data_IF_474900365990
#
_entry.id   IF_474900365990
#
_cell.length_a   1.000
_cell.length_b   1.000
_cell.length_c   1.000
_cell.angle_alpha   90.00
_cell.angle_beta   90.00
_cell.angle_gamma   90.00
#
_symmetry.space_group_name_H-M   'P 1'
#
loop_
_entity.id
_entity.type
_entity.pdbx_description
1 polymer ?
#
# COMPACT_ATOMS: atom_id res chain seq x y z
N UNK A 1 2.00 -0.76 17.34
CA UNK A 1 0.07 -1.12 17.94
C UNK A 1 -0.20 -1.82 17.55
N UNK A 2 -0.45 -1.68 16.17
CA UNK A 2 -1.59 -2.37 15.13
C UNK A 2 -1.24 -3.25 14.52
N UNK A 3 0.04 -3.81 14.58
CA UNK A 3 0.75 -4.87 14.18
C UNK A 3 0.42 -6.48 14.59
N UNK A 4 -0.30 -7.68 14.30
CA UNK A 4 0.13 -9.19 14.32
C UNK A 4 0.25 -9.71 13.29
N UNK A 5 2.03 -10.06 12.98
CA UNK A 5 2.41 -10.21 11.98
C UNK A 5 1.83 -11.79 11.59
N UNK A 6 1.88 -12.66 12.84
CA UNK A 6 0.98 -14.39 13.07
C UNK A 6 -0.11 -14.38 12.47
N UNK A 7 -1.06 -13.12 12.17
CA UNK A 7 -2.54 -13.12 11.83
C UNK A 7 -2.33 -12.65 10.63
N UNK A 8 -1.42 -11.71 9.92
CA UNK A 8 -1.22 -10.91 8.71
C UNK A 8 -0.78 -11.89 7.85
N UNK A 9 0.14 -12.45 8.09
CA UNK A 9 0.60 -13.62 7.23
C UNK A 9 0.07 -14.72 7.30
N UNK A 10 -0.68 -14.90 8.16
CA UNK A 10 -0.95 -16.70 8.16
C UNK A 10 0.43 -17.61 8.63
N UNK A 11 1.72 -17.12 8.95
CA UNK A 11 2.34 -17.99 9.79
C UNK A 11 2.68 -17.56 11.13
N UNK A 12 2.93 -18.99 11.71
CA UNK A 12 2.85 -18.91 13.35
C UNK A 12 4.32 -19.36 13.75
N UNK A 13 5.04 -19.49 12.27
CA UNK A 13 6.72 -19.88 12.46
C UNK A 13 7.67 -18.67 12.37
N UNK A 14 8.31 -18.37 12.91
CA UNK A 14 9.68 -17.97 12.38
C UNK A 14 9.89 -18.71 10.96
N UNK A 15 10.34 -17.85 9.84
CA UNK A 15 10.77 -18.12 8.81
C UNK A 15 12.29 -19.10 8.76
N UNK A 16 12.51 -20.00 8.29
CA UNK A 16 14.02 -20.90 8.86
C UNK A 16 14.52 -21.40 7.25
N UNK A 17 15.88 -21.54 7.15
CA UNK A 17 16.03 -21.73 5.59
C UNK A 17 15.42 -23.34 5.30
N UNK A 18 14.60 -24.40 6.19
CA UNK A 18 14.10 -25.27 5.63
C UNK A 18 12.84 -24.89 5.00
N UNK A 19 12.16 -23.43 5.64
CA UNK A 19 10.56 -22.98 5.25
C UNK A 19 11.15 -22.54 3.82
N UNK A 20 12.25 -21.81 3.92
CA UNK A 20 12.64 -20.99 2.44
C UNK A 20 13.17 -22.24 1.33
N UNK A 21 13.85 -23.00 1.42
CA UNK A 21 14.04 -24.22 0.94
C UNK A 21 12.86 -25.01 -0.01
N UNK A 22 11.69 -25.19 1.21
CA UNK A 22 10.54 -25.80 0.46
C UNK A 22 9.82 -24.86 -0.16
N UNK A 23 9.82 -23.89 0.12
CA UNK A 23 8.95 -22.25 -0.74
C UNK A 23 9.64 -22.78 -2.34
N UNK A 24 10.89 -22.59 -2.13
CA UNK A 24 11.70 -22.26 -3.29
C UNK A 24 11.96 -23.46 -4.59
N UNK A 25 11.59 -24.73 -3.56
CA UNK A 25 11.75 -26.06 -4.26
C UNK A 25 10.54 -26.81 -5.02
N UNK A 26 9.13 -25.64 -4.70
CA UNK A 26 8.01 -25.94 -6.09
C UNK A 26 8.50 -25.26 -7.13
N UNK A 27 9.10 -24.53 -7.23
CA UNK A 27 9.25 -23.29 -8.22
C UNK A 27 9.91 -24.03 -9.84
N UNK A 28 9.34 -23.76 -10.59
CA UNK A 28 9.97 -24.16 -11.83
C UNK A 28 10.84 -23.68 -12.31
N UNK A 29 12.27 -24.26 -12.74
CA UNK A 29 13.28 -23.85 -13.33
C UNK A 29 12.98 -22.78 -14.35
N UNK A 30 13.66 -21.58 -14.38
CA UNK A 30 13.35 -20.36 -14.77
C UNK A 30 12.23 -19.68 -14.84
N UNK A 31 10.86 -19.96 -14.73
CA UNK A 31 9.80 -18.88 -14.39
C UNK A 31 9.92 -17.73 -13.49
N UNK A 32 11.35 -17.41 -12.90
CA UNK A 32 11.39 -15.63 -12.87
C UNK A 32 10.31 -15.32 -11.70
N UNK A 33 10.16 -15.93 -10.42
CA UNK A 33 9.72 -15.52 -9.51
C UNK A 33 10.45 -14.43 -8.43
N UNK A 34 9.88 -13.23 -8.22
CA UNK A 34 10.44 -12.35 -6.97
C UNK A 34 10.27 -13.48 -5.96
N UNK A 35 11.13 -13.23 -4.62
CA UNK A 35 11.09 -13.65 -3.79
C UNK A 35 10.78 -12.78 -2.92
N UNK A 36 10.39 -12.27 -1.85
CA UNK A 36 10.24 -11.70 -0.92
C UNK A 36 10.23 -11.99 0.74
N UNK A 37 11.00 -11.56 1.43
CA UNK A 37 11.06 -11.82 3.10
C UNK A 37 9.89 -10.88 3.62
N UNK A 38 8.87 -10.83 4.50
CA UNK A 38 8.02 -10.32 4.87
C UNK A 38 8.07 -10.87 6.19
N UNK A 39 7.19 -9.71 7.28
CA UNK A 39 6.67 -10.20 8.46
C UNK A 39 7.66 -10.16 9.60
N UNK A 40 8.66 -9.24 9.18
CA UNK A 40 9.15 -8.45 10.05
C UNK A 40 10.23 -7.44 10.03
N UNK A 41 11.34 -6.73 10.36
CA UNK A 41 12.27 -6.27 10.10
C UNK A 41 13.78 -6.94 9.91
N UNK A 42 13.53 -7.69 8.36
CA UNK A 42 14.93 -8.20 8.50
C UNK A 42 15.85 -8.35 8.69
N UNK A 43 16.52 -6.78 8.62
CA UNK A 43 17.83 -6.30 8.95
C UNK A 43 18.23 -6.18 10.48
N UNK A 44 16.61 -6.13 11.23
CA UNK A 44 17.18 -6.16 12.55
C UNK A 44 17.24 -7.72 13.68
N UNK A 45 17.01 -8.78 12.39
CA UNK A 45 17.43 -10.08 13.12
C UNK A 45 18.90 -10.40 13.30
N UNK A 46 19.38 -11.13 13.91
CA UNK A 46 20.82 -11.59 13.94
C UNK A 46 21.42 -12.09 12.52
N UNK A 47 22.34 -11.32 12.53
CA UNK A 47 22.90 -11.53 10.84
C UNK A 47 23.30 -12.70 10.42
N UNK A 48 23.68 -13.88 11.48
CA UNK A 48 23.71 -15.59 10.76
C UNK A 48 22.21 -16.04 10.53
N UNK A 49 21.20 -15.36 10.89
CA UNK A 49 19.93 -15.83 10.99
C UNK A 49 19.70 -14.98 9.27
N UNK A 50 20.17 -13.56 9.23
CA UNK A 50 19.70 -13.16 7.79
C UNK A 50 20.94 -14.10 6.56
N UNK A 51 22.08 -14.54 6.85
CA UNK A 51 23.00 -15.14 6.18
C UNK A 51 22.48 -16.32 6.06
N UNK A 52 21.47 -17.55 7.00
CA UNK A 52 21.31 -18.70 6.70
C UNK A 52 19.79 -18.80 5.48
N UNK A 53 19.08 -17.60 6.01
CA UNK A 53 18.03 -17.14 5.04
C UNK A 53 18.36 -17.43 3.47
N UNK A 54 19.23 -15.96 3.47
CA UNK A 54 19.57 -16.01 1.83
C UNK A 54 19.97 -16.64 1.09
N UNK A 55 21.03 -17.51 2.39
CA UNK A 55 21.78 -19.02 1.33
C UNK A 55 20.91 -19.53 0.77
N UNK A 56 19.89 -20.23 1.72
CA UNK A 56 19.03 -21.08 1.16
C UNK A 56 18.09 -20.74 0.16
N UNK A 57 18.12 -19.45 -0.70
CA UNK A 57 17.96 -19.00 -1.84
C UNK A 57 18.21 -18.85 -3.09
N UNK A 58 20.20 -19.33 -2.69
CA UNK A 58 20.92 -19.56 -3.52
C UNK A 58 20.59 -20.35 -4.91
N UNK A 59 20.73 -21.73 -4.67
CA UNK A 59 20.25 -22.65 -5.31
C UNK A 59 19.11 -22.44 -6.83
N UNK A 60 17.96 -21.77 -6.22
CA UNK A 60 16.68 -21.24 -7.26
C UNK A 60 17.43 -19.87 -7.69
N UNK A 61 17.90 -19.08 -7.18
CA UNK A 61 18.93 -17.80 -8.17
C UNK A 61 19.21 -18.64 -9.32
N UNK A 62 20.34 -19.32 -9.03
CA UNK A 62 21.18 -20.39 -9.71
C UNK A 62 20.19 -21.04 -11.21
N UNK A 63 19.20 -21.70 -10.69
CA UNK A 63 18.06 -22.46 -11.94
C UNK A 63 17.62 -21.51 -12.61
N UNK A 64 17.63 -19.92 -12.02
CA UNK A 64 16.67 -19.08 -12.39
C UNK A 64 15.19 -19.11 -12.06
N UNK A 65 15.05 -19.87 -11.22
CA UNK A 65 13.53 -20.32 -10.41
C UNK A 65 13.01 -18.59 -10.31
N UNK A 66 14.08 -18.25 -9.25
CA UNK A 66 13.60 -16.77 -8.44
C UNK A 66 14.68 -16.27 -9.35
N UNK A 67 13.97 -14.67 -9.75
CA UNK A 67 14.92 -13.84 -10.58
C UNK A 67 15.52 -12.57 -9.62
N UNK A 68 14.51 -12.27 -8.74
CA UNK A 68 14.88 -11.12 -7.54
C UNK A 68 14.22 -11.54 -6.49
N UNK A 69 15.04 -10.42 -5.47
CA UNK A 69 14.71 -10.96 -3.78
C UNK A 69 14.94 -9.54 -3.24
N UNK A 70 13.61 -9.97 -2.42
CA UNK A 70 13.30 -8.09 -1.49
C UNK A 70 12.74 -8.42 0.07
N UNK A 71 13.39 -7.31 0.40
CA UNK A 71 13.53 -7.70 2.02
C UNK A 71 12.68 -6.57 2.04
N UNK A 72 11.95 -6.57 3.75
CA UNK A 72 11.34 -5.75 4.07
C UNK A 72 11.88 -5.14 5.65
N UNK A 73 12.17 -4.11 6.07
CA UNK A 73 12.88 -3.73 6.96
C UNK A 73 12.43 -2.66 7.71
N UNK A 74 12.73 -2.03 8.98
CA UNK A 74 12.42 -0.73 9.63
C UNK A 74 13.26 0.27 9.03
N UNK A 75 13.31 1.63 8.99
CA UNK A 75 14.38 2.27 8.42
C UNK A 75 15.68 2.64 9.63
N UNK A 76 15.27 2.67 11.07
CA UNK A 76 16.29 2.68 12.11
C UNK A 76 17.28 1.52 11.76
N UNK A 77 16.86 0.40 10.99
CA UNK A 77 17.75 -1.12 11.14
C UNK A 77 18.58 -0.80 9.94
N UNK A 78 18.65 0.15 8.87
CA UNK A 78 19.98 -0.11 7.86
C UNK A 78 21.06 0.63 8.50
N UNK A 79 21.97 -0.31 7.81
CA UNK A 79 23.49 0.44 7.90
C UNK A 79 24.10 0.30 6.60
N UNK A 80 25.04 0.89 6.38
CA UNK A 80 25.81 0.58 5.38
C UNK A 80 26.34 -1.16 5.28
N UNK A 81 26.90 -1.67 6.40
CA UNK A 81 27.38 -3.10 6.27
C UNK A 81 26.56 -4.10 6.48
N UNK A 82 25.04 -3.52 6.67
CA UNK A 82 23.38 -4.48 6.65
C UNK A 82 23.17 -4.46 4.79
N UNK A 83 23.20 -3.11 3.62
CA UNK A 83 23.06 -2.99 3.17
C UNK A 83 24.41 -3.92 1.95
N UNK A 84 25.19 -3.73 2.46
CA UNK A 84 26.59 -4.78 1.72
C UNK A 84 26.34 -5.94 1.66
N UNK A 85 26.23 -7.03 3.11
CA UNK A 85 25.51 -8.22 3.24
C UNK A 85 24.43 -8.21 2.34
N UNK A 86 23.35 -7.85 2.40
CA UNK A 86 22.64 -7.91 1.52
C UNK A 86 22.80 -8.00 -0.48
N UNK A 87 23.49 -6.96 -0.75
CA UNK A 87 24.15 -7.08 -1.87
C UNK A 87 24.77 -8.61 -2.41
N UNK A 88 25.22 -9.00 -1.28
CA UNK A 88 26.34 -10.20 -1.03
C UNK A 88 25.28 -11.03 -2.35
N UNK A 89 24.30 -11.55 -0.76
CA UNK A 89 23.31 -12.47 -1.15
C UNK A 89 22.41 -12.44 -2.76
N UNK A 90 22.51 -11.23 -3.60
CA UNK A 90 21.90 -10.47 -4.24
C UNK A 90 20.30 -10.31 -3.86
N UNK A 91 20.04 -9.99 -3.20
CA UNK A 91 19.04 -8.37 -2.99
C UNK A 91 18.65 -7.47 -4.17
N UNK A 92 17.88 -7.39 -4.46
CA UNK A 92 17.60 -6.24 -4.94
C UNK A 92 16.32 -5.15 -4.70
N UNK A 93 15.71 -5.19 -4.26
CA UNK A 93 15.13 -4.46 -3.58
C UNK A 93 15.03 -4.29 -1.97
N UNK A 94 14.74 -3.01 -1.63
CA UNK A 94 14.11 -3.09 -0.36
C UNK A 94 13.77 -2.31 0.09
N UNK A 95 11.97 -3.10 0.95
CA UNK A 95 11.17 -2.12 0.92
C UNK A 95 11.24 -1.44 2.51
N UNK A 96 11.06 -0.11 2.66
CA UNK A 96 11.42 0.47 3.76
C UNK A 96 9.57 0.81 4.57
N UNK A 97 9.76 0.27 5.85
CA UNK A 97 8.51 0.55 6.66
C UNK A 97 8.18 1.98 7.24
N UNK A 98 8.12 2.62 6.45
CA UNK A 98 7.84 4.33 6.79
C UNK A 98 6.43 4.74 7.98
N UNK A 99 5.90 4.42 7.49
CA UNK A 99 4.43 4.44 8.13
C UNK A 99 3.66 5.50 7.84
N UNK A 100 4.53 6.63 8.24
CA UNK A 100 4.21 7.98 8.76
C UNK A 100 5.14 8.94 8.18
N UNK A 101 5.74 10.30 7.78
CA UNK A 101 6.12 11.08 8.00
C UNK A 101 6.22 12.19 9.24
N UNK A 102 5.69 11.91 10.11
CA UNK A 102 5.04 12.90 11.30
C UNK A 102 5.47 12.02 12.56
N UNK A 103 6.44 12.47 13.33
CA UNK A 103 6.90 12.37 14.37
C UNK A 103 5.74 11.90 15.57
N UNK A 104 5.16 12.95 15.65
CA UNK A 104 4.41 12.39 16.35
C UNK A 104 3.46 11.23 16.44
N UNK A 105 2.90 10.85 14.99
CA UNK A 105 1.95 9.78 14.67
C UNK A 105 2.95 8.60 14.50
N UNK A 106 4.02 8.80 14.49
CA UNK A 106 4.86 7.50 14.58
C UNK A 106 5.09 6.81 16.25
N UNK A 107 5.10 7.80 17.23
CA UNK A 107 5.31 7.76 18.83
C UNK A 107 3.94 7.47 18.64
N UNK A 108 2.62 8.23 18.74
CA UNK A 108 1.73 7.13 19.24
C UNK A 108 1.32 6.06 18.48
N UNK A 109 2.05 5.60 17.27
CA UNK A 109 1.68 4.11 16.89
C UNK A 109 3.04 3.48 17.09
N UNK A 110 3.57 3.72 18.54
CA UNK A 110 4.55 2.93 18.64
C UNK A 110 5.46 2.44 18.10
N UNK A 111 5.97 2.97 16.92
CA UNK A 111 7.25 3.09 16.21
C UNK A 111 8.61 3.71 17.36
N UNK A 112 9.37 2.49 16.66
CA UNK A 112 10.81 3.14 16.90
C UNK A 112 11.73 3.84 16.44
N UNK A 113 11.26 4.52 15.27
CA UNK A 113 12.17 5.22 14.18
C UNK A 113 10.98 6.12 14.19
N UNK A 114 12.34 7.43 13.66
CA UNK A 114 11.85 8.94 13.12
C UNK A 114 11.37 9.14 11.71
N UNK A 115 10.62 10.01 11.40
CA UNK A 115 10.89 10.73 9.57
C UNK A 115 12.37 10.95 9.18
N UNK A 116 13.23 10.99 10.25
CA UNK A 116 14.41 11.60 9.44
C UNK A 116 15.02 10.12 9.71
N UNK A 117 15.22 9.35 10.17
CA UNK A 117 15.28 7.60 10.13
C UNK A 117 15.03 7.11 8.41
N UNK A 118 14.17 7.64 8.26
CA UNK A 118 13.01 7.41 6.90
C UNK A 118 13.83 7.83 5.94
N UNK A 119 14.28 9.10 6.32
CA UNK A 119 15.37 10.38 4.83
C UNK A 119 16.74 8.90 5.34
N UNK A 120 16.86 9.11 5.78
CA UNK A 120 18.36 8.25 5.95
C UNK A 120 18.53 6.88 5.25
N UNK A 121 17.78 6.64 5.48
CA UNK A 121 17.45 4.76 4.88
C UNK A 121 17.66 4.88 3.50
N UNK A 122 16.22 5.79 3.02
CA UNK A 122 15.88 5.64 1.60
C UNK A 122 17.39 6.11 0.98
N UNK A 123 18.12 7.56 1.53
CA UNK A 123 19.12 7.98 0.92
C UNK A 123 20.13 6.50 0.91
N UNK A 124 20.34 5.87 1.65
CA UNK A 124 21.67 4.78 2.20
C UNK A 124 20.86 3.57 0.92
N UNK A 125 19.62 3.34 0.74
CA UNK A 125 19.34 2.41 -0.17
C UNK A 125 19.53 2.53 -1.33
N UNK A 126 19.34 3.77 -1.74
CA UNK A 126 19.40 4.40 -3.14
C UNK A 126 20.86 4.40 -3.78
N UNK A 127 22.09 5.12 -2.84
CA UNK A 127 23.53 5.56 -2.78
C UNK A 127 23.89 3.71 -2.79
N UNK A 128 23.09 2.73 -2.30
CA UNK A 128 23.74 1.53 -2.69
C UNK A 128 23.36 0.69 -3.46
N UNK A 129 22.69 1.29 -4.71
CA UNK A 129 22.14 0.57 -6.05
C UNK A 129 20.95 -0.25 -5.96
N UNK A 130 20.36 -0.21 -4.69
CA UNK A 130 18.61 -1.03 -4.52
C UNK A 130 17.43 -0.10 -5.22
N UNK A 131 16.30 -0.70 -5.53
CA UNK A 131 15.50 -0.38 -5.58
C UNK A 131 14.74 -0.12 -4.50
N UNK A 132 14.26 0.98 -4.14
CA UNK A 132 13.26 1.17 -2.71
C UNK A 132 12.27 1.38 -2.93
N UNK A 133 11.56 0.74 -2.36
CA UNK A 133 10.16 0.70 -2.11
C UNK A 133 10.00 1.41 -0.55
N UNK A 134 9.09 2.25 -0.49
CA UNK A 134 8.53 2.78 0.76
C UNK A 134 6.76 2.34 0.90
N UNK A 135 6.89 1.82 2.06
CA UNK A 135 5.24 1.64 2.85
C UNK A 135 4.94 2.91 3.61
N UNK A 136 3.78 3.08 3.47
CA UNK A 136 2.94 3.95 4.24
C UNK A 136 1.66 3.52 4.34
N UNK A 137 1.27 4.34 5.69
CA UNK A 137 -0.24 4.15 6.43
C UNK A 137 -0.80 4.83 6.37
N UNK A 138 -2.51 4.90 6.31
CA UNK A 138 -3.38 6.44 6.78
C UNK A 138 -4.52 5.75 7.52
N UNK A 139 -4.60 6.72 8.62
CA UNK A 139 -5.52 6.68 9.69
C UNK A 139 -4.74 5.69 10.95
N UNK A 140 -3.42 6.05 11.04
CA UNK A 140 -2.75 5.71 12.64
C UNK A 140 -3.01 6.40 13.38
N UNK A 141 -2.96 6.19 15.02
CA UNK A 141 -2.66 6.50 16.25
C UNK A 141 -2.88 7.72 15.95
N UNK A 142 -3.81 9.60 16.04
CA UNK A 142 -2.70 10.69 15.90
C UNK A 142 -2.49 11.15 14.56
N UNK A 143 -3.29 10.14 13.53
CA UNK A 143 -2.63 10.91 12.33
C UNK A 143 -4.32 11.50 11.82
N UNK A 144 -4.72 12.20 10.97
CA UNK A 144 -5.79 12.83 10.39
C UNK A 144 -5.39 12.89 8.71
N UNK A 145 -6.18 13.15 7.95
CA UNK A 145 -6.48 13.35 6.35
C UNK A 145 -5.49 14.43 6.26
N UNK A 146 -4.97 14.98 6.89
CA UNK A 146 -3.65 16.57 6.25
C UNK A 146 -2.37 15.62 6.40
N UNK A 147 -2.53 14.81 7.70
CA UNK A 147 -1.07 14.11 7.95
C UNK A 147 -0.34 13.48 6.93
N UNK A 148 -1.28 12.16 6.46
CA UNK A 148 -1.67 11.37 5.73
C UNK A 148 -1.10 11.88 4.11
N UNK A 149 -1.86 13.11 4.25
CA UNK A 149 -1.35 13.66 2.91
C UNK A 149 0.04 14.28 2.67
N UNK A 150 0.16 15.13 4.05
CA UNK A 150 1.47 14.93 4.11
C UNK A 150 2.70 14.30 4.21
N UNK A 151 2.73 13.31 4.78
CA UNK A 151 3.18 11.68 4.64
C UNK A 151 3.53 11.13 3.28
N UNK A 152 2.16 11.38 2.01
CA UNK A 152 2.73 10.92 0.99
C UNK A 152 3.16 12.07 0.59
N UNK A 153 3.11 13.08 0.53
CA UNK A 153 3.91 14.31 -0.17
C UNK A 153 5.70 13.89 0.36
N UNK A 154 5.77 13.47 1.15
CA UNK A 154 7.17 13.90 2.00
C UNK A 154 7.84 12.50 1.46
N UNK A 155 7.04 11.55 1.20
CA UNK A 155 7.64 10.15 0.87
C UNK A 155 7.79 10.22 -0.76
N UNK A 156 7.19 10.95 -1.45
CA UNK A 156 7.58 11.19 -3.08
C UNK A 156 8.08 11.87 -3.64
N UNK A 157 8.91 12.75 -2.16
CA UNK A 157 9.91 13.62 -2.31
C UNK A 157 11.26 12.79 -2.35
N UNK A 158 11.58 11.65 -1.76
CA UNK A 158 12.40 10.37 -2.14
C UNK A 158 12.29 10.04 -2.99
N UNK A 159 11.46 9.96 -4.00
CA UNK A 159 11.50 9.39 -5.33
C UNK A 159 11.82 7.74 -5.11
N UNK A 160 11.29 7.06 -4.40
CA UNK A 160 10.81 5.97 -4.29
C UNK A 160 10.63 4.93 -5.84
N UNK A 161 11.06 3.70 -5.79
CA UNK A 161 10.88 3.03 -7.33
C UNK A 161 9.54 2.81 -7.10
N UNK A 162 8.60 2.74 -6.00
CA UNK A 162 7.26 2.44 -5.78
C UNK A 162 7.07 2.27 -4.53
N UNK A 163 5.45 2.29 -4.03
CA UNK A 163 4.86 2.50 -2.83
C UNK A 163 4.06 1.70 -2.30
N UNK A 164 3.62 1.25 -1.26
CA UNK A 164 2.57 0.46 -0.75
C UNK A 164 1.94 1.32 0.18
N UNK A 165 0.28 1.51 -0.03
CA UNK A 165 -0.30 2.28 0.97
C UNK A 165 -1.26 1.32 1.66
N UNK A 166 -1.39 1.31 2.91
CA UNK A 166 -2.24 0.10 4.12
C UNK A 166 -2.46 1.07 5.01
N UNK A 167 -4.15 1.45 4.64
CA UNK A 167 -5.01 1.79 5.33
C UNK A 167 -5.19 1.15 7.18
N UNK A 168 -5.10 1.68 7.94
CA UNK A 168 -5.17 1.12 9.46
C UNK A 168 -6.33 0.08 9.60
N UNK A 169 -6.26 -1.36 9.84
CA UNK A 169 -6.85 -1.97 10.05
C UNK A 169 -6.98 -2.64 11.65
N UNK A 170 -8.30 -2.48 12.45
CA UNK A 170 -7.74 -3.06 13.50
C UNK A 170 -7.82 -4.67 13.58
N UNK A 171 -6.44 -5.07 14.15
CA UNK A 171 -6.20 -6.41 14.23
C UNK A 171 -6.78 -7.12 15.29
N UNK A 172 -7.61 -7.92 15.51
CA UNK A 172 -7.54 -8.81 16.52
C UNK A 172 -6.56 -8.78 17.54
N UNK A 173 -6.61 -8.84 18.83
CA UNK A 173 -5.28 -9.32 20.08
C UNK A 173 -4.14 -8.05 19.69
N UNK A 174 -4.16 -6.86 19.16
CA UNK A 174 -3.52 -6.33 19.41
C UNK A 174 -3.59 -4.72 20.09
N UNK A 175 -2.41 -3.85 20.79
CA UNK A 175 -2.45 -2.83 21.49
C UNK A 175 -3.21 -2.00 20.46
N UNK A 176 -3.98 -1.61 19.22
CA UNK A 176 -4.47 -0.92 18.66
C UNK A 176 -6.03 -1.23 19.11
N UNK A 177 -6.17 -2.37 18.47
CA UNK A 177 -8.03 -2.99 19.09
C UNK A 177 -8.14 -2.50 21.10
N UNK A 178 -7.14 -2.79 21.66
CA UNK A 178 -7.46 -2.24 23.20
C UNK A 178 -7.79 -0.89 22.92
N UNK A 179 -7.06 -0.08 22.44
CA UNK A 179 -7.18 1.27 22.22
C UNK A 179 -8.68 1.75 22.08
N UNK A 180 -9.09 1.15 20.76
CA UNK A 180 -10.28 1.62 19.81
C UNK A 180 -11.33 0.68 20.84
N UNK A 181 -11.39 -0.56 21.65
CA UNK A 181 -12.24 -0.86 22.94
C UNK A 181 -12.35 0.13 24.09
N UNK A 182 -11.15 0.76 24.27
CA UNK A 182 -11.18 2.16 25.22
C UNK A 182 -12.16 3.21 24.58
N UNK A 183 -12.14 3.38 23.65
CA UNK A 183 -12.42 4.46 23.06
C UNK A 183 -11.25 5.87 22.76
N UNK A 184 -10.41 5.07 23.25
CA UNK A 184 -9.03 6.17 23.16
C UNK A 184 -8.52 6.09 21.17
N UNK A 185 -8.61 4.98 20.52
CA UNK A 185 -8.58 5.58 18.98
C UNK A 185 -10.11 5.17 18.51
N UNK A 186 -9.98 6.30 17.56
CA UNK A 186 -11.07 6.17 16.37
C UNK A 186 -11.31 5.48 15.49
N UNK A 187 -11.92 4.68 15.06
CA UNK A 187 -12.02 3.45 14.18
C UNK A 187 -11.83 4.26 12.31
N UNK A 188 -10.42 4.30 12.02
CA UNK A 188 -10.62 4.82 10.62
C UNK A 188 -10.91 3.93 9.39
N UNK A 189 -12.79 4.01 9.59
CA UNK A 189 -13.29 3.29 8.30
C UNK A 189 -13.15 3.35 7.15
N UNK A 190 -13.81 2.22 6.12
CA UNK A 190 -13.73 1.64 5.23
C UNK A 190 -14.01 3.05 3.85
N UNK A 191 -14.72 4.07 4.19
CA UNK A 191 -15.02 5.05 3.72
C UNK A 191 -14.03 6.49 3.94
N UNK A 192 -13.67 6.26 5.03
CA UNK A 192 -12.43 7.38 5.51
C UNK A 192 -11.40 7.08 4.70
N UNK A 193 -10.74 5.79 4.50
CA UNK A 193 -9.35 5.16 3.94
C UNK A 193 -9.79 5.47 2.14
N UNK A 194 -10.74 5.36 1.38
CA UNK A 194 -11.34 5.39 0.63
C UNK A 194 -11.16 7.38 0.07
N UNK A 195 -11.61 7.71 1.10
CA UNK A 195 -11.36 9.22 0.82
C UNK A 195 -10.48 9.52 0.91
N UNK A 196 -9.62 9.63 1.92
CA UNK A 196 -7.98 9.66 1.59
C UNK A 196 -7.06 9.61 1.01
N UNK A 197 -6.99 8.16 0.32
CA UNK A 197 -6.48 7.15 -0.51
C UNK A 197 -6.63 7.92 -1.87
N UNK A 198 -7.53 8.18 -2.27
CA UNK A 198 -8.21 9.13 -3.44
C UNK A 198 -7.76 10.44 -3.37
N UNK A 199 -7.25 10.75 -2.53
CA UNK A 199 -6.43 12.25 -2.58
C UNK A 199 -4.88 12.06 -2.77
N UNK A 200 -4.34 10.71 -1.91
CA UNK A 200 -3.04 10.71 -2.37
C UNK A 200 -2.71 10.01 -3.46
N UNK A 201 -3.28 9.24 -4.03
CA UNK A 201 -3.17 8.44 -5.59
C UNK A 201 -2.56 9.66 -6.23
N UNK A 202 -3.11 10.82 -6.64
CA UNK A 202 -2.30 11.75 -7.93
C UNK A 202 -0.97 12.65 -7.41
N UNK A 203 -1.20 12.46 -6.04
CA UNK A 203 0.50 12.56 -5.91
C UNK A 203 1.51 11.68 -5.89
N UNK A 204 1.67 10.41 -5.77
CA UNK A 204 1.99 9.37 -6.73
C UNK A 204 2.46 9.53 -8.26
N UNK A 205 0.93 9.40 -8.85
CA UNK A 205 0.78 9.15 -10.03
C UNK A 205 1.54 10.69 -10.63
N UNK A 206 1.50 12.18 -10.32
CA UNK A 206 1.80 12.85 -10.59
C UNK A 206 3.44 13.32 -10.85
N UNK A 207 4.24 12.45 -9.65
CA UNK A 207 5.36 12.25 -9.63
C UNK A 207 6.07 11.09 -10.17
N UNK A 208 4.96 10.08 -10.75
CA UNK A 208 5.58 9.03 -11.90
C UNK A 208 5.86 7.84 -11.04
N UNK A 209 5.32 7.38 -9.97
CA UNK A 209 5.68 6.75 -8.59
C UNK A 209 4.53 5.66 -8.53
N UNK A 210 4.89 4.30 -8.92
CA UNK A 210 3.73 3.91 -9.03
C UNK A 210 3.62 2.99 -8.05
N UNK A 211 1.90 3.14 -7.30
CA UNK A 211 1.57 2.13 -6.36
C UNK A 211 2.02 0.94 -6.53
N UNK A 212 2.26 0.07 -5.79
CA UNK A 212 2.36 -1.29 -6.36
C UNK A 212 1.11 -1.88 -5.13
N UNK A 213 0.79 -1.10 -4.23
CA UNK A 213 0.01 -1.84 -3.38
C UNK A 213 -1.36 -1.06 -2.61
N UNK A 214 -1.77 -1.17 -2.79
CA UNK A 214 -3.80 -0.39 -2.01
C UNK A 214 -4.37 -1.37 -1.31
N UNK A 215 -4.19 -1.00 0.39
CA UNK A 215 -4.73 -1.81 0.88
C UNK A 215 -4.30 -3.67 1.48
N UNK A 216 -4.74 -3.60 2.59
CA UNK A 216 -3.82 -5.45 2.41
C UNK A 216 -4.45 -6.76 1.71
N UNK A 217 -3.65 -7.36 1.47
CA UNK A 217 -4.05 -8.86 0.45
C UNK A 217 -4.96 -9.22 1.38
N UNK A 218 -6.29 -9.98 0.65
CA UNK A 218 -7.21 -10.36 1.07
C UNK A 218 -6.82 -11.64 1.74
N UNK A 219 -7.05 -12.69 2.93
CA UNK A 219 -6.49 -13.68 3.30
C UNK A 219 -7.95 -14.53 4.03
N UNK A 220 -7.80 -15.82 4.17
CA UNK A 220 -8.94 -16.28 5.09
C UNK A 220 -8.82 -16.25 6.09
N UNK A 221 -7.70 -15.39 7.01
CA UNK A 221 -7.99 -15.29 8.30
C UNK A 221 -8.55 -13.66 8.67
N UNK A 222 -8.10 -13.20 7.36
CA UNK A 222 -8.49 -11.40 7.43
C UNK A 222 -10.19 -11.31 7.11
N UNK A 223 -10.07 -12.25 6.32
CA UNK A 223 -12.08 -12.01 6.36
C UNK A 223 -12.36 -13.15 7.04
N UNK A 224 -11.84 -13.80 7.49
CA UNK A 224 -12.59 -14.80 8.94
C UNK A 224 -12.70 -14.53 10.21
N UNK A 225 -12.23 -12.92 10.33
CA UNK A 225 -12.85 -11.59 11.40
C UNK A 225 -11.66 -11.81 11.85
N UNK A 226 -10.30 -12.13 11.83
CA UNK A 226 -9.00 -11.43 12.47
C UNK A 226 -8.87 -9.84 12.67
N UNK A 227 -9.04 -9.15 11.26
CA UNK A 227 -9.76 -7.63 11.26
C UNK A 227 -10.89 -7.43 11.78
N UNK A 228 -11.29 -7.21 13.12
CA UNK A 228 -12.23 -6.63 13.75
C UNK A 228 -12.93 -5.33 13.31
N UNK A 229 -12.19 -4.56 13.12
CA UNK A 229 -13.29 -3.36 12.25
C UNK A 229 -11.91 -2.26 11.56
N UNK A 230 -11.93 -1.21 11.08
CA UNK A 230 -11.30 -0.53 10.08
C UNK A 230 -11.27 -0.56 8.98
N UNK A 231 -10.23 -0.10 7.94
CA UNK A 231 -10.63 -0.13 6.64
C UNK A 231 -10.15 -1.28 5.72
N UNK A 232 -10.56 -2.82 6.00
CA UNK A 232 -10.62 -3.17 5.25
C UNK A 232 -11.72 -3.67 4.66
N UNK A 233 -11.08 -3.82 2.94
CA UNK A 233 -12.16 -4.54 2.41
C UNK A 233 -11.32 -5.14 0.81
N UNK A 234 -11.81 -6.51 0.27
CA UNK A 234 -11.04 -6.87 -0.26
C UNK A 234 -10.79 -6.44 -1.27
N UNK A 235 -11.15 -5.60 -2.28
CA UNK A 235 -11.47 -4.45 -3.40
C UNK A 235 -10.99 -2.88 -2.60
N UNK A 236 -10.38 -2.94 -1.66
CA UNK A 236 -10.26 -1.76 -1.57
C UNK A 236 -9.28 -0.23 -2.56
N UNK A 237 -8.50 -0.82 -3.13
CA UNK A 237 -7.83 -0.39 -4.22
C UNK A 237 -9.02 0.33 -5.53
N UNK A 238 -9.89 -0.93 -5.75
CA UNK A 238 -10.61 -0.48 -6.46
C UNK A 238 -12.03 0.55 -5.89
N UNK A 239 -12.13 0.18 -4.94
CA UNK A 239 -13.31 1.46 -4.63
C UNK A 239 -12.02 2.80 -4.50
N UNK A 240 -11.11 3.21 -3.90
CA UNK A 240 -10.33 4.20 -4.20
C UNK A 240 -10.06 4.96 -5.53
N UNK A 241 -10.25 3.94 -6.55
CA UNK A 241 -10.00 4.23 -7.98
C UNK A 241 -11.07 4.86 -8.59
N UNK A 242 -12.18 4.20 -8.26
CA UNK A 242 -13.78 4.68 -8.24
C UNK A 242 -13.79 6.17 -7.14
N UNK A 243 -13.70 6.26 -6.52
CA UNK A 243 -13.65 7.69 -5.51
C UNK A 243 -12.90 8.47 -6.29
N UNK A 244 -11.98 8.20 -7.05
CA UNK A 244 -10.66 9.14 -7.58
C UNK A 244 -11.49 9.70 -8.99
N UNK A 245 -12.06 8.52 -9.71
CA UNK A 245 -13.11 8.96 -10.90
C UNK A 245 -14.01 9.93 -10.62
N UNK A 246 -15.17 9.48 -9.52
CA UNK A 246 -16.19 10.03 -9.08
C UNK A 246 -15.95 11.74 -8.39
N UNK A 247 -14.67 12.13 -8.15
CA UNK A 247 -14.00 13.32 -7.76
C UNK A 247 -13.61 14.20 -9.08
N UNK A 248 -12.76 13.75 -9.89
CA UNK A 248 -12.57 14.03 -11.13
C UNK A 248 -14.15 14.59 -12.72
N UNK A 249 -15.29 13.77 -12.14
CA UNK A 249 -16.61 13.98 -12.55
C UNK A 249 -17.32 14.87 -11.97
N UNK A 250 -17.15 14.97 -10.80
CA UNK A 250 -17.74 15.83 -10.08
C UNK A 250 -16.85 17.56 -10.59
N UNK A 251 -15.86 17.63 -10.90
CA UNK A 251 -15.25 19.15 -11.17
C UNK A 251 -15.83 19.09 -12.68
N UNK A 252 -15.80 18.50 -13.58
CA UNK A 252 -16.27 18.66 -15.01
C UNK A 252 -17.90 18.99 -14.67
N UNK A 253 -18.51 18.66 -13.57
CA UNK A 253 -20.30 18.35 -13.69
C UNK A 253 -20.17 19.63 -12.70
N UNK A 254 -19.13 20.54 -12.29
CA UNK A 254 -19.43 21.93 -11.82
C UNK A 254 -20.53 23.17 -11.90
N UNK A 255 -20.59 22.84 -13.23
CA UNK A 255 -21.17 23.66 -14.24
C UNK A 255 -22.11 23.30 -15.02
N UNK A 256 -23.31 22.02 -14.19
CA UNK A 256 -23.80 21.53 -15.18
C UNK A 256 -25.53 21.81 -14.89
N UNK A 257 -26.15 22.30 -15.22
CA UNK A 257 -27.50 23.14 -15.12
C UNK A 257 -28.42 21.84 -14.29
N UNK A 258 -29.37 22.36 -13.13
CA UNK A 258 -30.25 21.41 -12.66
C UNK A 258 -31.44 20.45 -13.29
N UNK A 259 -31.55 19.64 -13.71
CA UNK A 259 -32.84 18.90 -14.44
C UNK A 259 -32.06 18.05 -16.11
N UNK A 260 -30.67 18.69 -16.09
CA UNK A 260 -29.84 18.29 -17.33
C UNK A 260 -29.82 16.65 -17.50
N UNK A 261 -29.69 16.35 -18.83
CA UNK A 261 -29.16 15.21 -19.37
C UNK A 261 -28.00 15.07 -19.21
N UNK A 262 -27.13 13.93 -19.08
CA UNK A 262 -25.50 14.34 -18.93
C UNK A 262 -24.86 12.98 -19.30
N UNK A 263 -24.36 12.96 -20.65
CA UNK A 263 -23.47 11.93 -20.94
C UNK A 263 -21.86 12.48 -20.67
N UNK A 264 -21.08 11.26 -19.90
CA UNK A 264 -20.02 11.12 -19.40
C UNK A 264 -19.50 9.98 -20.63
N UNK A 265 -18.41 10.43 -21.46
CA UNK A 265 -17.16 9.35 -22.07
C UNK A 265 -15.71 9.75 -21.53
N UNK A 266 -16.01 8.21 -21.36
CA UNK A 266 -14.52 8.07 -20.86
C UNK A 266 -13.83 6.91 -21.48
N UNK A 267 -12.35 6.16 -21.63
CA UNK A 267 -12.21 5.27 -22.62
C UNK A 267 -12.50 4.37 -21.85
N UNK A 268 -12.77 2.82 -23.21
CA UNK A 268 -13.52 1.70 -22.91
C UNK A 268 -13.14 1.23 -21.93
N UNK A 269 -12.14 0.87 -20.95
CA UNK A 269 -11.41 -0.13 -19.91
C UNK A 269 -11.52 0.85 -18.07
N UNK A 270 -12.14 2.16 -18.31
CA UNK A 270 -12.80 2.87 -17.26
C UNK A 270 -14.20 2.90 -17.32
N UNK A 271 -15.22 2.73 -18.04
CA UNK A 271 -16.49 2.63 -17.92
C UNK A 271 -17.09 2.22 -16.54
N UNK A 272 -16.18 1.10 -16.25
CA UNK A 272 -16.96 0.39 -14.65
C UNK A 272 -16.47 1.25 -13.67
N UNK A 273 -15.30 1.70 -13.78
CA UNK A 273 -14.14 2.15 -12.46
C UNK A 273 -15.02 3.61 -12.24
N UNK A 274 -15.76 4.30 -13.53
CA UNK A 274 -16.17 5.29 -13.59
C UNK A 274 -17.72 5.45 -12.84
N UNK A 275 -18.42 4.32 -13.34
CA UNK A 275 -19.68 3.77 -12.89
C UNK A 275 -19.33 4.13 -11.38
N UNK A 276 -18.66 2.96 -10.62
CA UNK A 276 -18.91 2.31 -9.74
C UNK A 276 -19.66 1.32 -9.50
N UNK A 277 -19.07 0.23 -8.11
CA UNK A 277 -20.05 -0.85 -7.79
C UNK A 277 -20.99 -0.40 -7.29
N UNK A 278 -22.16 -1.23 -7.79
CA UNK A 278 -23.55 -0.95 -8.13
C UNK A 278 -24.36 0.41 -8.85
N UNK A 279 -23.25 0.89 -9.98
CA UNK A 279 -23.51 2.46 -9.77
C UNK A 279 -23.56 3.35 -8.93
N UNK A 280 -22.87 3.05 -7.96
CA UNK A 280 -22.36 4.12 -6.83
C UNK A 280 -22.33 5.52 -7.21
N UNK A 281 -21.66 5.53 -7.99
CA UNK A 281 -20.99 7.33 -8.19
C UNK A 281 -22.11 7.91 -9.03
N UNK A 282 -22.57 6.79 -10.27
CA UNK A 282 -23.73 7.51 -10.85
C UNK A 282 -24.62 8.38 -10.14
N UNK A 283 -25.54 7.58 -9.72
CA UNK A 283 -26.41 7.41 -8.23
C UNK A 283 -26.07 8.61 -7.52
N UNK A 284 -24.93 8.47 -7.06
CA UNK A 284 -24.08 9.61 -6.11
C UNK A 284 -24.25 11.16 -6.85
N UNK A 285 -23.29 11.41 -7.95
CA UNK A 285 -23.38 12.27 -8.83
C UNK A 285 -24.51 12.77 -9.77
N UNK A 286 -25.40 12.05 -9.97
CA UNK A 286 -27.06 12.71 -10.41
C UNK A 286 -27.50 12.68 -9.43
N UNK A 287 -27.98 13.00 -8.09
CA UNK A 287 -28.61 13.26 -7.17
C UNK A 287 -27.86 14.77 -6.76
N UNK A 288 -26.46 14.68 -6.52
CA UNK A 288 -25.39 15.89 -5.83
C UNK A 288 -25.45 16.98 -7.18
N UNK A 289 -25.83 16.94 -8.18
CA UNK A 289 -25.93 17.92 -9.35
C UNK A 289 -27.86 18.16 -9.59
N UNK A 290 -28.35 17.52 -8.80
CA UNK A 290 -29.63 17.37 -9.51
C UNK A 290 -30.27 17.21 -11.13
N UNK A 291 -29.14 16.36 -11.68
CA UNK A 291 -29.47 15.58 -12.66
C UNK A 291 -30.78 14.79 -13.13
N UNK A 292 -31.30 15.18 -14.31
CA UNK A 292 -32.19 14.38 -14.67
C UNK A 292 -31.66 13.17 -15.01
N UNK A 293 -31.19 13.22 -16.08
CA UNK A 293 -30.52 11.65 -16.06
C UNK A 293 -28.74 11.61 -16.52
N UNK A 294 -27.86 10.76 -15.94
CA UNK A 294 -26.72 10.69 -16.19
C UNK A 294 -26.29 9.29 -16.56
N UNK A 295 -25.58 9.05 -17.42
CA UNK A 295 -24.55 8.28 -18.16
C UNK A 295 -23.40 8.45 -18.72
N UNK A 296 -22.64 6.86 -18.36
CA UNK A 296 -21.22 6.77 -18.84
C UNK A 296 -21.20 5.79 -19.93
N UNK A 297 -20.47 6.38 -21.00
CA UNK A 297 -20.01 5.42 -21.97
C UNK A 297 -18.84 5.21 -22.51
N UNK A 298 -18.18 4.51 -23.55
CA UNK A 298 -16.97 4.51 -24.45
C UNK A 298 -16.62 5.52 -25.00
N UNK A 299 -15.74 6.31 -25.02
CA UNK A 299 -15.14 7.75 -25.79
C UNK A 299 -13.74 6.94 -26.52
N UNK A 300 -13.59 7.67 -27.64
CA UNK A 300 -12.28 7.67 -27.72
C UNK A 300 -11.41 9.19 -27.61
N UNK A 301 -11.39 9.23 -26.17
CA UNK A 301 -10.21 10.02 -25.16
C UNK A 301 -8.88 9.13 -24.77
N UNK A 302 -8.13 10.11 -24.38
CA UNK A 302 -6.85 9.50 -23.28
C UNK A 302 -7.05 9.03 -22.22
N UNK A 303 -6.00 7.33 -21.63
CA UNK A 303 -6.57 6.96 -20.48
C UNK A 303 -6.42 8.10 -19.37
N UNK A 304 -7.30 7.52 -18.80
CA UNK A 304 -7.38 9.04 -17.33
C UNK A 304 -8.44 10.36 -17.40
N UNK A 305 -8.69 10.76 -18.88
CA UNK A 305 -9.17 11.29 -19.09
C UNK A 305 -11.41 11.05 -19.03
N UNK A 306 -12.10 12.22 -18.55
CA UNK A 306 -13.69 12.35 -18.63
C UNK A 306 -13.67 13.48 -19.84
N UNK A 307 -14.56 13.06 -20.90
CA UNK A 307 -15.10 14.32 -21.79
C UNK A 307 -16.72 14.01 -21.30
N UNK A 308 -17.78 15.93 -21.35
CA UNK A 308 -18.87 15.65 -21.34
C UNK A 308 -19.23 15.82 -22.90
N UNK A 309 -20.32 14.73 -23.50
CA UNK A 309 -20.80 14.52 -24.69
C UNK A 309 -22.43 14.81 -24.57
#
# INVERSE_FOLDING_TARGET
>A
VFCNQKRISGSLLPASAETVRAAVSELEPASGYELAFYGGSFTAIPETEQEVLLAAVIPARKSGAVSAIRVSTRPDAVTEEKLARLRFYGVETVELGAQSMCDEVLLRSGRGHTSEDTVKAAKLVKDAGFMLLLQMMTGLPGSDDALDIQTARAIAALRPDGVRIYPTVIIQNTPLEELWRAGKYQEHTVEDAVRVCARILPIFDDAGIPVIRLGLNPSDELSGGAAVAGAYHPALGELVRSRLWRNKAEAILSGALPGADVVLGVSQNRVSVMTGQHRANLSYLQERFALRSLRVCAADVTDGEIVRI
#
